data_IF_672509604035
#
_entry.id   IF_672509604035
#
_cell.length_a   1.000
_cell.length_b   1.000
_cell.length_c   1.000
_cell.angle_alpha   90.00
_cell.angle_beta   90.00
_cell.angle_gamma   90.00
#
_symmetry.space_group_name_H-M   'P 1'
#
loop_
_entity.id
_entity.type
_entity.pdbx_description
1 polymer ?
#
# COMPACT_ATOMS: atom_id res chain seq x y z
N UNK A 1 -35.70 -14.72 -23.57
CA UNK A 1 -35.41 -14.36 -22.50
C UNK A 1 -34.33 -14.66 -21.52
N UNK A 2 -34.37 -16.05 -21.36
CA UNK A 2 -33.25 -16.53 -20.73
C UNK A 2 -31.93 -16.30 -21.08
N UNK A 3 -31.40 -16.20 -22.39
CA UNK A 3 -29.97 -15.87 -22.64
C UNK A 3 -29.85 -14.59 -22.70
N UNK A 4 -30.42 -13.50 -22.83
CA UNK A 4 -30.44 -12.41 -22.76
C UNK A 4 -29.96 -12.28 -21.26
N UNK A 5 -30.72 -12.38 -20.34
CA UNK A 5 -30.25 -12.69 -18.80
C UNK A 5 -29.42 -13.24 -18.14
N UNK A 6 -28.77 -14.40 -19.06
CA UNK A 6 -27.38 -14.89 -18.68
C UNK A 6 -26.34 -14.16 -19.00
N UNK A 7 -26.59 -13.37 -20.37
CA UNK A 7 -25.07 -12.30 -21.05
C UNK A 7 -25.17 -10.99 -20.42
N UNK A 8 -25.86 -10.60 -19.98
CA UNK A 8 -26.32 -9.21 -19.08
C UNK A 8 -25.84 -9.85 -17.52
N UNK A 9 -25.99 -10.57 -17.00
CA UNK A 9 -24.93 -11.62 -15.61
C UNK A 9 -24.04 -11.20 -15.61
N UNK A 10 -23.54 -12.11 -16.95
CA UNK A 10 -22.29 -12.36 -17.15
C UNK A 10 -21.46 -10.76 -16.96
N UNK A 11 -21.99 -10.01 -18.12
CA UNK A 11 -20.98 -8.81 -18.25
C UNK A 11 -21.06 -7.68 -16.88
N UNK A 12 -21.69 -7.57 -16.20
CA UNK A 12 -21.99 -7.19 -14.97
C UNK A 12 -21.47 -7.66 -13.67
N UNK A 13 -21.00 -9.28 -13.98
CA UNK A 13 -19.98 -9.54 -13.16
C UNK A 13 -18.69 -9.53 -13.55
N UNK A 14 -18.17 -9.39 -14.80
CA UNK A 14 -17.12 -8.63 -15.42
C UNK A 14 -16.91 -7.34 -14.66
N UNK A 15 -17.45 -6.83 -14.97
CA UNK A 15 -17.41 -4.96 -14.72
C UNK A 15 -17.11 -5.23 -13.74
N UNK A 16 -17.84 -5.38 -12.53
CA UNK A 16 -17.70 -5.71 -11.21
C UNK A 16 -16.62 -5.99 -10.43
N UNK A 17 -16.11 -7.15 -11.25
CA UNK A 17 -15.28 -8.04 -11.23
C UNK A 17 -13.84 -7.09 -11.23
N UNK A 18 -13.72 -6.46 -12.56
CA UNK A 18 -12.77 -5.23 -13.08
C UNK A 18 -12.64 -4.38 -12.56
N UNK A 19 -13.76 -3.56 -11.74
CA UNK A 19 -13.57 -2.47 -10.81
C UNK A 19 -13.32 -2.59 -9.67
N UNK A 20 -13.30 -3.86 -8.82
CA UNK A 20 -13.22 -4.37 -7.44
C UNK A 20 -11.35 -4.60 -7.80
N UNK A 21 -10.79 -5.20 -8.80
CA UNK A 21 -9.47 -5.59 -8.84
C UNK A 21 -8.74 -4.25 -9.18
N UNK A 22 -8.98 -3.21 -9.63
CA UNK A 22 -8.84 -1.61 -10.15
C UNK A 22 -8.61 -1.01 -8.47
N UNK A 23 -9.61 -0.82 -8.01
CA UNK A 23 -9.64 -0.38 -6.90
C UNK A 23 -8.79 -1.48 -6.00
N UNK A 24 -8.58 -2.71 -5.75
CA UNK A 24 -7.82 -3.04 -4.52
C UNK A 24 -6.39 -2.84 -5.03
N UNK A 25 -6.12 -2.94 -6.53
CA UNK A 25 -4.73 -2.89 -6.76
C UNK A 25 -4.07 -1.56 -6.37
N UNK A 26 -5.14 -0.22 -6.45
CA UNK A 26 -4.94 0.77 -6.44
C UNK A 26 -4.47 1.35 -5.15
N UNK A 27 -5.41 1.23 -4.65
CA UNK A 27 -4.89 0.92 -2.77
C UNK A 27 -4.02 0.39 -2.39
N UNK A 28 -3.70 -0.71 -2.56
CA UNK A 28 -2.31 -1.72 -2.27
C UNK A 28 -1.34 -0.88 -2.32
N UNK A 29 -1.48 -0.84 -3.85
CA UNK A 29 -0.07 0.15 -4.50
C UNK A 29 0.29 1.47 -3.62
N UNK A 30 -1.25 2.17 -3.69
CA UNK A 30 -0.60 3.74 -2.72
C UNK A 30 -0.42 3.55 -1.13
N UNK A 31 -0.54 2.51 -0.45
CA UNK A 31 -0.39 1.54 1.04
C UNK A 31 1.20 1.38 0.37
N UNK A 32 1.42 0.77 -0.08
CA UNK A 32 2.70 -0.16 -0.01
C UNK A 32 3.92 0.96 -0.73
N UNK A 33 3.52 1.71 -1.60
CA UNK A 33 4.41 2.54 -1.78
C UNK A 33 4.87 3.90 -0.51
N UNK A 34 3.36 4.46 0.07
CA UNK A 34 3.67 5.99 0.99
C UNK A 34 4.47 4.77 2.28
N UNK A 35 4.12 3.37 2.74
CA UNK A 35 5.13 2.81 3.59
C UNK A 35 6.80 2.77 3.06
N UNK A 36 6.94 2.20 1.37
CA UNK A 36 8.44 2.66 0.98
C UNK A 36 8.83 3.29 1.56
N UNK A 37 8.27 4.91 0.64
CA UNK A 37 8.84 6.34 0.89
C UNK A 37 8.87 6.61 2.24
N UNK A 38 8.15 6.19 3.43
CA UNK A 38 8.55 6.33 4.78
C UNK A 38 9.88 5.79 5.10
N UNK A 39 10.12 4.71 4.84
CA UNK A 39 11.25 3.78 5.27
C UNK A 39 12.49 4.56 4.25
N UNK A 40 12.39 4.93 3.02
CA UNK A 40 13.33 5.33 2.66
C UNK A 40 13.77 6.86 3.61
N UNK A 41 12.80 7.57 3.99
CA UNK A 41 13.06 9.17 4.70
C UNK A 41 13.81 8.32 6.22
N UNK A 42 12.93 7.15 6.41
CA UNK A 42 13.64 7.05 8.03
C UNK A 42 14.90 6.80 8.17
N UNK A 43 15.42 6.08 6.90
CA UNK A 43 16.57 5.61 6.32
C UNK A 43 17.78 6.45 6.40
N UNK A 44 17.16 7.65 5.50
CA UNK A 44 18.22 9.01 5.22
C UNK A 44 17.98 9.74 6.61
N UNK A 45 17.20 9.70 7.67
CA UNK A 45 17.24 10.68 8.91
C UNK A 45 18.28 9.78 9.35
N UNK A 46 18.69 8.38 9.77
CA UNK A 46 19.53 7.70 10.73
C UNK A 46 20.55 7.80 10.23
N UNK A 47 20.88 8.11 8.91
CA UNK A 47 22.29 8.15 8.01
C UNK A 47 22.87 9.35 8.22
N UNK A 48 22.37 10.82 8.30
CA UNK A 48 22.61 11.88 8.90
C UNK A 48 22.73 11.78 10.56
N UNK A 49 22.46 10.64 11.27
CA UNK A 49 22.66 10.94 12.72
C UNK A 49 21.28 11.43 13.22
N UNK A 50 19.89 11.38 12.95
CA UNK A 50 18.96 12.01 13.89
C UNK A 50 18.56 10.32 14.60
N UNK A 51 18.34 10.77 15.83
CA UNK A 51 18.23 9.71 16.81
C UNK A 51 16.44 8.28 16.12
N UNK A 52 16.47 7.00 16.75
CA UNK A 52 15.84 6.56 16.74
C UNK A 52 14.29 7.03 16.92
N UNK A 53 14.29 7.50 18.38
CA UNK A 53 13.42 8.28 19.34
C UNK A 53 12.33 9.24 18.22
N UNK A 54 13.37 10.16 17.69
CA UNK A 54 12.87 11.61 16.80
C UNK A 54 12.38 10.75 15.73
N UNK A 55 13.00 9.88 15.17
CA UNK A 55 12.50 8.95 13.88
C UNK A 55 11.55 8.47 13.84
N UNK A 56 11.12 7.35 14.91
CA UNK A 56 10.14 7.42 15.66
C UNK A 56 9.05 8.17 15.35
N UNK A 57 8.90 9.14 15.98
CA UNK A 57 8.35 9.84 16.35
C UNK A 57 7.83 10.89 14.77
N UNK A 58 8.52 11.05 14.58
CA UNK A 58 8.84 11.90 12.85
C UNK A 58 7.53 11.34 11.74
N UNK A 59 8.14 9.71 12.06
CA UNK A 59 7.59 9.03 10.77
C UNK A 59 6.31 7.84 11.12
N UNK A 60 5.57 7.84 12.04
CA UNK A 60 5.49 6.92 13.12
C UNK A 60 5.38 5.27 12.97
N UNK A 61 6.72 5.20 12.56
CA UNK A 61 7.62 3.69 12.53
C UNK A 61 7.61 3.09 13.83
N UNK A 62 7.66 2.13 13.64
CA UNK A 62 7.90 1.06 14.94
C UNK A 62 9.02 0.88 15.35
N UNK A 63 9.73 0.41 16.18
CA UNK A 63 11.73 -0.10 16.77
C UNK A 63 11.74 -0.94 15.45
N UNK A 64 10.61 -2.10 15.40
CA UNK A 64 10.87 -3.13 14.69
C UNK A 64 10.92 -2.82 13.23
N UNK A 65 10.38 -1.52 12.64
CA UNK A 65 10.18 -1.27 11.37
C UNK A 65 11.43 -0.47 11.65
N UNK A 66 11.92 0.08 12.64
CA UNK A 66 13.63 0.72 11.79
C UNK A 66 14.69 -0.19 11.71
N UNK A 67 14.62 -1.47 13.14
CA UNK A 67 15.45 -2.54 12.39
C UNK A 67 15.46 -2.83 11.17
N UNK A 68 14.31 -3.18 10.90
CA UNK A 68 14.41 -3.53 9.32
C UNK A 68 15.26 -2.79 8.55
N UNK A 69 15.59 -1.41 8.56
CA UNK A 69 16.04 -0.42 7.57
C UNK A 69 17.52 -0.50 7.89
N UNK A 70 18.03 -1.41 8.96
CA UNK A 70 19.98 -1.53 9.79
C UNK A 70 20.11 -2.77 9.30
N UNK A 71 19.86 -3.68 8.24
CA UNK A 71 20.20 -4.45 7.25
C UNK A 71 20.72 -3.85 5.79
#
# INVERSE_FOLDING_TARGET
LEQKGLEKGLEKGLEKGIQLGEQRGLEKGRSEGEREATLKIARTMLQNGIDRNTVMAMTGLTEEDLQRITH
#
